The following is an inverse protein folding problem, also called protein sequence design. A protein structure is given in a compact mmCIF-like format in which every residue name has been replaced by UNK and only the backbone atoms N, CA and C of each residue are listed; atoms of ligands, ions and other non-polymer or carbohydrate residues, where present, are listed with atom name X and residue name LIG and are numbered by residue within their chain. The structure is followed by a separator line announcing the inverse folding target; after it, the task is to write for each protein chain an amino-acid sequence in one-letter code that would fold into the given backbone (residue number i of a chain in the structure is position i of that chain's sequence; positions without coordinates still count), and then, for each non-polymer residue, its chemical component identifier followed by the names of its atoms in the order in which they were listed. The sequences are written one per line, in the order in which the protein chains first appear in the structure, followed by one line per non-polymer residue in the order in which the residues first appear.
data_IF_637323186415
#
_entry.id   IF_637323186415
#
_cell.length_a   1.000
_cell.length_b   1.000
_cell.length_c   1.000
_cell.angle_alpha   90.00
_cell.angle_beta   90.00
_cell.angle_gamma   90.00
#
_symmetry.space_group_name_H-M   'P 1'
#
loop_
_entity.id
_entity.type
_entity.pdbx_description
1 polymer ?
#
# COMPACT_ATOMS: atom_id res chain seq x y z
N UNK A 1 2.89 5.79 -11.52
CA UNK A 1 2.30 7.02 -10.77
C UNK A 1 1.59 6.69 -9.60
N UNK A 2 1.58 7.86 -8.74
CA UNK A 2 1.15 7.22 -7.23
C UNK A 2 -0.29 7.99 -7.48
N UNK A 3 -1.81 8.15 -6.71
CA UNK A 3 -2.84 8.59 -6.23
C UNK A 3 -3.17 8.93 -5.30
N UNK A 4 -3.70 10.15 -5.12
CA UNK A 4 -4.33 10.05 -4.02
C UNK A 4 -6.24 9.38 -4.25
N UNK A 5 -6.75 9.31 -3.08
CA UNK A 5 -8.01 8.74 -3.31
C UNK A 5 -7.62 7.00 -3.85
N UNK A 6 -7.13 6.44 -3.77
CA UNK A 6 -6.80 5.21 -4.53
C UNK A 6 -6.52 4.44 -3.33
N UNK A 7 -7.25 3.26 -3.26
CA UNK A 7 -6.30 2.21 -2.48
C UNK A 7 -5.40 1.44 -3.20
N UNK A 8 -4.10 0.85 -2.19
CA UNK A 8 -3.35 0.34 -2.15
C UNK A 8 -3.08 -0.26 -0.96
N UNK A 9 -2.10 -1.46 -1.58
CA UNK A 9 -1.58 -2.32 -0.12
C UNK A 9 -0.01 -1.95 -0.45
N UNK A 10 0.39 -2.04 1.06
CA UNK A 10 1.80 -1.69 1.65
C UNK A 10 2.25 -3.22 1.34
N UNK A 11 4.07 -2.53 0.79
CA UNK A 11 4.87 -3.54 0.79
C UNK A 11 6.21 -2.51 1.25
N UNK A 12 6.59 -3.55 2.34
CA UNK A 12 8.16 -3.00 3.01
C UNK A 12 9.36 -3.48 1.92
N UNK A 13 10.21 -3.12 1.65
CA UNK A 13 10.88 -3.27 0.63
C UNK A 13 12.35 -3.77 1.40
N UNK A 14 12.63 -3.66 2.55
CA UNK A 14 13.57 -4.63 3.74
C UNK A 14 12.89 -5.76 3.74
N UNK A 15 11.48 -6.44 4.08
CA UNK A 15 11.00 -7.52 4.69
C UNK A 15 9.94 -7.56 3.51
N UNK A 16 10.26 -8.31 2.30
CA UNK A 16 9.01 -8.28 1.12
C UNK A 16 8.08 -9.45 1.01
N UNK A 17 9.06 -10.13 2.02
CA UNK A 17 8.02 -11.71 2.39
C UNK A 17 6.78 -11.42 3.50
N UNK A 18 6.96 -10.17 4.06
CA UNK A 18 5.57 -9.96 5.19
C UNK A 18 4.64 -8.86 4.80
N UNK A 19 3.62 -9.08 4.92
CA UNK A 19 2.48 -8.98 4.92
C UNK A 19 2.18 -7.31 6.37
N UNK A 20 1.32 -6.70 5.92
CA UNK A 20 1.36 -5.31 6.78
C UNK A 20 -0.37 -6.17 6.70
N UNK A 21 -0.53 -6.26 8.59
CA UNK A 21 -1.68 -6.93 9.13
C UNK A 21 -2.21 -5.62 10.12
N UNK A 22 -3.48 -5.98 10.61
CA UNK A 22 -3.68 -4.81 11.60
C UNK A 22 -4.34 -5.91 12.84
N UNK A 23 -3.40 -5.77 14.05
CA UNK A 23 -4.24 -6.50 15.51
C UNK A 23 -4.47 -5.18 16.20
N UNK A 24 -5.78 -5.46 16.18
CA UNK A 24 -6.44 -4.51 17.44
C UNK A 24 -5.75 -2.83 16.79
N UNK A 25 -5.58 -1.48 17.49
CA UNK A 25 -5.13 -1.01 16.94
C UNK A 25 -3.49 -0.45 16.30
N UNK A 26 -2.75 -1.33 16.21
CA UNK A 26 -1.85 -1.90 15.66
C UNK A 26 -1.74 -2.25 14.35
N UNK A 27 -0.19 -1.52 13.86
CA UNK A 27 -0.08 -2.25 12.31
C UNK A 27 1.12 -3.30 12.72
N UNK A 28 1.08 -4.77 12.60
CA UNK A 28 2.21 -5.40 12.56
C UNK A 28 2.63 -5.98 10.85
N UNK A 29 3.62 -6.45 11.13
CA UNK A 29 4.34 -7.19 9.96
C UNK A 29 5.52 -7.95 10.72
N UNK A 30 4.90 -9.31 10.89
CA UNK A 30 5.24 -10.65 11.07
C UNK A 30 4.26 -11.68 10.64
N UNK A 31 3.30 -11.64 9.68
CA UNK A 31 2.94 -12.40 9.33
C UNK A 31 3.24 -13.12 7.55
N UNK A 32 3.81 -13.86 7.23
CA UNK A 32 3.92 -14.33 5.67
C UNK A 32 3.03 -13.82 4.60
N UNK A 33 3.31 -13.20 4.00
CA UNK A 33 2.30 -12.81 2.93
C UNK A 33 1.91 -14.02 2.04
N UNK A 34 2.47 -15.43 2.17
CA UNK A 34 2.72 -16.70 1.46
C UNK A 34 3.10 -16.06 0.18
N UNK A 35 2.92 -17.39 -0.77
CA UNK A 35 3.46 -17.56 -2.26
C UNK A 35 2.09 -18.00 -3.00
N UNK A 36 1.49 -17.34 -4.09
CA UNK A 36 0.88 -17.90 -5.20
C UNK A 36 1.81 -18.04 -6.40
N UNK A 37 1.20 -19.40 -6.46
CA UNK A 37 2.05 -20.54 -7.70
C UNK A 37 1.23 -21.20 -8.78
N UNK A 38 1.37 -21.37 -9.46
CA UNK A 38 1.37 -21.80 -11.13
C UNK A 38 2.26 -23.20 -11.31
N UNK A 39 1.54 -24.43 -11.03
CA UNK A 39 3.06 -25.45 -11.27
C UNK A 39 3.41 -25.66 -12.30
N UNK A 40 4.79 -25.23 -12.85
CA UNK A 40 5.49 -25.16 -13.68
C UNK A 40 5.34 -24.25 -14.91
N UNK A 41 5.07 -22.56 -14.04
CA UNK A 41 4.98 -21.61 -14.97
C UNK A 41 5.22 -20.08 -14.06
N UNK A 42 4.68 -20.45 -12.93
CA UNK A 42 5.27 -19.25 -12.23
C UNK A 42 5.32 -19.59 -10.58
N UNK A 43 5.82 -18.98 -9.43
CA UNK A 43 5.68 -18.94 -8.31
C UNK A 43 6.49 -17.43 -7.85
N UNK A 44 5.14 -16.23 -6.94
CA UNK A 44 5.33 -15.57 -6.64
C UNK A 44 5.04 -15.35 -5.20
N UNK A 45 5.85 -14.48 -4.45
CA UNK A 45 5.10 -14.02 -3.47
C UNK A 45 3.75 -13.00 -3.32
N UNK A 46 2.33 -13.30 -2.94
CA UNK A 46 1.21 -12.61 -2.82
C UNK A 46 1.62 -11.48 -2.29
N UNK A 47 1.14 -10.66 -3.73
CA UNK A 47 0.88 -9.18 -3.56
C UNK A 47 -0.23 -8.29 -3.21
N UNK A 48 -1.21 -8.90 -3.18
CA UNK A 48 -2.68 -8.37 -2.54
C UNK A 48 -3.31 -9.27 -1.24
N UNK A 49 -2.24 -8.48 -0.23
CA UNK A 49 -2.45 -9.53 0.81
C UNK A 49 -1.99 -7.95 2.30
N UNK A 50 -2.86 -8.10 3.29
CA UNK A 50 -3.13 -7.09 4.62
C UNK A 50 -4.01 -5.99 4.19
N UNK A 51 -3.14 -5.19 4.73
CA UNK A 51 -4.28 -3.88 5.15
C UNK A 51 -4.45 -3.39 3.48
N UNK A 52 -5.40 -2.69 3.00
CA UNK A 52 -5.55 -1.76 2.56
C UNK A 52 -5.36 -0.49 2.93
N UNK A 53 -4.33 0.56 2.18
CA UNK A 53 -4.15 1.95 2.85
C UNK A 53 -4.83 2.83 1.16
N UNK A 54 -4.99 4.59 1.95
CA UNK A 54 -5.73 5.16 1.00
C UNK A 54 -4.59 6.55 1.27
N UNK A 55 -4.31 7.43 0.02
CA UNK A 55 -3.27 8.94 0.63
C UNK A 55 -4.50 9.79 0.71
N UNK A 56 -4.16 10.78 1.19
CA UNK A 56 -5.45 11.57 1.18
C UNK A 56 -4.63 13.40 1.77
N UNK A 57 -4.95 14.24 0.53
CA UNK A 57 -4.96 15.63 0.83
C UNK A 57 -4.68 15.35 1.98
N UNK A 58 -3.87 16.37 2.54
CA UNK A 58 -3.89 17.46 3.65
C UNK A 58 -4.88 18.66 3.17
N UNK A 59 -6.23 18.91 4.02
CA UNK A 59 -6.86 20.12 3.84
C UNK A 59 -7.90 20.34 2.96
N UNK A 60 -8.97 21.35 3.02
CA UNK A 60 -9.96 21.52 2.36
C UNK A 60 -9.48 21.65 0.99
N UNK A 61 -9.52 20.89 -0.07
CA UNK A 61 -9.14 21.09 -1.70
C UNK A 61 -8.39 22.09 -1.81
N UNK A 62 -7.05 21.73 -2.06
CA UNK A 62 -6.17 22.66 -2.56
C UNK A 62 -6.41 22.96 -4.15
N UNK A 63 -7.63 23.92 -4.39
CA UNK A 63 -8.61 24.18 -5.05
C UNK A 63 -7.38 24.39 -6.90
N UNK A 64 -6.34 24.22 -6.16
CA UNK A 64 -5.08 24.77 -7.41
C UNK A 64 -4.71 23.40 -7.82
N UNK A 65 -4.97 22.42 -7.16
CA UNK A 65 -4.04 21.15 -7.99
C UNK A 65 -5.14 20.33 -8.47
N UNK A 66 -5.68 20.64 -9.26
CA UNK A 66 -6.59 19.46 -10.68
C UNK A 66 -6.90 18.23 -10.52
N UNK A 67 -5.81 17.42 -10.32
CA UNK A 67 -5.45 16.15 -10.22
C UNK A 67 -5.14 15.58 -8.68
N UNK A 68 -5.24 14.36 -8.87
CA UNK A 68 -5.05 12.95 -7.67
C UNK A 68 -3.56 12.64 -8.04
N UNK A 69 -2.39 13.17 -8.74
CA UNK A 69 -1.11 12.99 -8.86
C UNK A 69 -0.59 13.52 -7.20
N UNK A 70 0.01 11.96 -6.57
CA UNK A 70 1.10 12.67 -5.49
C UNK A 70 2.64 13.10 -6.06
N UNK A 71 2.85 14.16 -5.36
CA UNK A 71 4.09 14.96 -5.81
C UNK A 71 4.79 14.52 -4.99
N UNK A 72 6.13 14.92 -5.00
CA UNK A 72 7.44 14.55 -3.58
C UNK A 72 7.13 16.22 -3.01
N UNK A 73 7.07 16.03 -1.42
CA UNK A 73 7.28 17.29 -0.70
C UNK A 73 5.46 17.65 -0.37
N UNK A 74 4.92 16.75 -0.99
CA UNK A 74 2.96 16.80 -0.71
C UNK A 74 3.07 16.26 0.81
N UNK A 75 2.12 17.15 1.14
CA UNK A 75 1.59 17.03 2.67
C UNK A 75 0.37 16.19 2.51
N UNK A 76 0.01 15.06 2.84
CA UNK A 76 -1.09 13.74 2.71
C UNK A 76 -0.89 13.15 4.56
N UNK A 77 -2.14 12.53 4.52
CA UNK A 77 -2.64 11.15 5.03
C UNK A 77 -2.71 9.73 4.92
#
# INVERSE_FOLDING_TARGET
YLLYNKRYYLLNLLRTDKSITQNSNFLNINQQRGVYQKPNIFSNTRWYTGVEVIIRKNGSTDISNTDNFVRKNDLAY
#
